data_IF_403299887246
#
_entry.id   IF_403299887246
#
_cell.length_a   1.000
_cell.length_b   1.000
_cell.length_c   1.000
_cell.angle_alpha   90.00
_cell.angle_beta   90.00
_cell.angle_gamma   90.00
#
_symmetry.space_group_name_H-M   'P 1'
#
loop_
_entity.id
_entity.type
_entity.pdbx_description
1 polymer ?
#
# COMPACT_ATOMS: atom_id res chain seq x y z
N UNK A 1 5.22 -0.34 -29.16
CA UNK A 1 5.25 0.57 -28.41
C UNK A 1 4.90 -0.12 -27.18
N UNK A 2 5.74 -0.28 -25.61
CA UNK A 2 5.64 -0.62 -24.73
C UNK A 2 4.33 0.29 -23.95
N UNK A 3 3.23 -0.25 -23.78
CA UNK A 3 2.55 0.66 -22.69
C UNK A 3 2.95 1.02 -21.16
N UNK A 4 2.62 2.05 -20.88
CA UNK A 4 3.21 2.51 -19.21
C UNK A 4 3.14 1.21 -18.45
N UNK A 5 1.96 0.50 -18.33
CA UNK A 5 1.72 -0.19 -17.35
C UNK A 5 2.60 -1.87 -17.69
N UNK A 6 3.00 -1.96 -18.80
CA UNK A 6 3.90 -2.78 -19.60
C UNK A 6 5.06 -2.80 -18.89
N UNK A 7 5.16 -1.52 -19.09
CA UNK A 7 6.72 -1.22 -18.45
C UNK A 7 6.99 -0.99 -16.87
N UNK A 8 6.07 -0.57 -16.47
CA UNK A 8 6.13 -0.87 -14.81
C UNK A 8 6.09 -2.25 -14.57
N UNK A 9 5.27 -3.06 -15.29
CA UNK A 9 5.32 -4.52 -14.75
C UNK A 9 7.04 -4.98 -14.70
N UNK A 10 7.81 -4.96 -16.25
CA UNK A 10 9.22 -5.13 -16.19
C UNK A 10 9.90 -4.64 -15.14
N UNK A 11 9.48 -3.55 -14.66
CA UNK A 11 10.44 -2.97 -13.73
C UNK A 11 9.93 -3.63 -12.56
N UNK A 12 9.18 -3.75 -12.19
CA UNK A 12 8.82 -4.99 -10.86
C UNK A 12 9.53 -5.82 -10.95
N UNK A 13 9.28 -6.75 -11.99
CA UNK A 13 10.32 -8.08 -12.55
C UNK A 13 11.61 -8.15 -12.48
N UNK A 14 12.66 -6.27 -12.82
CA UNK A 14 13.45 -6.41 -12.11
C UNK A 14 13.63 -6.58 -10.44
N UNK A 15 13.15 -6.06 -10.29
CA UNK A 15 12.85 -5.82 -8.64
C UNK A 15 13.04 -6.89 -7.77
N UNK A 16 11.47 -7.73 -8.37
CA UNK A 16 11.62 -8.72 -7.12
C UNK A 16 12.38 -10.32 -7.69
N UNK A 17 13.19 -9.96 -8.77
CA UNK A 17 13.92 -10.72 -9.23
C UNK A 17 15.53 -10.99 -8.73
N UNK A 18 15.76 -9.59 -7.67
CA UNK A 18 17.01 -9.61 -7.49
C UNK A 18 16.89 -10.21 -6.16
N UNK A 19 18.31 -10.63 -5.74
CA UNK A 19 19.00 -11.08 -4.65
C UNK A 19 18.04 -10.34 -3.14
N UNK A 20 17.17 -10.80 -2.43
CA UNK A 20 16.40 -10.15 -1.22
C UNK A 20 17.52 -9.61 -0.22
N UNK A 21 17.88 -9.00 0.56
CA UNK A 21 18.71 -8.58 1.56
C UNK A 21 18.04 -8.81 2.94
N UNK A 22 17.85 -9.14 3.68
CA UNK A 22 17.02 -9.72 4.65
C UNK A 22 17.63 -8.87 6.08
N UNK A 23 18.69 -7.92 5.91
CA UNK A 23 19.28 -7.52 6.80
C UNK A 23 18.32 -6.29 6.96
N UNK A 24 18.08 -5.55 5.81
CA UNK A 24 16.82 -4.21 5.59
C UNK A 24 15.74 -4.31 7.15
N UNK A 25 16.35 -2.82 7.29
CA UNK A 25 14.71 -2.47 8.27
C UNK A 25 13.52 -2.68 7.74
N UNK A 26 12.38 -2.77 8.47
CA UNK A 26 10.80 -2.90 7.97
C UNK A 26 11.15 -2.21 7.10
N UNK A 27 11.25 -0.76 7.15
CA UNK A 27 11.40 0.56 6.46
C UNK A 27 11.68 0.52 4.77
N UNK A 28 12.74 -0.31 5.25
CA UNK A 28 13.72 -0.60 4.00
C UNK A 28 13.06 -1.72 3.10
N UNK A 29 12.31 -2.48 3.55
CA UNK A 29 11.54 -3.36 2.87
C UNK A 29 10.67 -3.03 2.14
N UNK A 30 10.03 -1.86 2.05
CA UNK A 30 8.90 -0.97 1.28
C UNK A 30 9.16 -0.46 -0.52
N UNK A 31 8.20 -1.18 -0.90
CA UNK A 31 8.75 -0.82 -2.32
C UNK A 31 7.07 0.01 -2.77
N UNK A 32 7.52 0.85 -3.37
CA UNK A 32 6.43 1.81 -3.75
C UNK A 32 6.24 1.87 -5.65
N UNK A 33 5.04 0.99 -6.14
CA UNK A 33 4.87 1.35 -7.46
C UNK A 33 4.28 2.74 -7.70
N UNK A 34 5.17 3.40 -8.33
CA UNK A 34 4.66 4.46 -8.94
C UNK A 34 4.04 4.37 -9.96
N UNK A 35 2.77 5.26 -10.23
CA UNK A 35 1.80 5.30 -11.57
C UNK A 35 1.03 6.50 -11.56
N UNK A 36 0.92 7.34 -12.84
CA UNK A 36 -0.40 8.23 -12.54
C UNK A 36 -1.50 7.94 -12.21
N UNK A 37 -2.28 8.70 -11.46
CA UNK A 37 -3.98 8.08 -10.84
C UNK A 37 -4.58 8.07 -11.98
N UNK A 38 -4.51 8.34 -13.20
CA UNK A 38 -5.46 7.72 -14.77
C UNK A 38 -5.00 6.68 -14.76
N UNK A 39 -3.91 5.59 -14.59
CA UNK A 39 -3.57 4.65 -14.93
C UNK A 39 -4.26 3.64 -14.27
N UNK A 40 -4.70 3.33 -12.79
CA UNK A 40 -5.31 3.25 -11.74
C UNK A 40 -5.56 1.50 -12.22
N UNK A 41 -7.17 2.43 -12.63
CA UNK A 41 -7.53 1.14 -13.38
C UNK A 41 -6.84 -0.07 -14.13
N UNK A 42 -5.96 0.23 -14.53
CA UNK A 42 -5.14 -1.12 -15.58
C UNK A 42 -4.31 -1.29 -15.36
N UNK A 43 -3.91 -0.68 -13.96
CA UNK A 43 -2.69 -1.15 -13.43
C UNK A 43 -3.84 -2.65 -12.60
N UNK A 44 -4.87 -2.15 -11.68
CA UNK A 44 -5.28 -3.00 -10.88
C UNK A 44 -6.03 -4.35 -11.57
N UNK A 45 -6.16 -4.17 -13.15
CA UNK A 45 -6.82 -5.40 -14.16
C UNK A 45 -5.95 -6.26 -14.23
N UNK A 46 -4.30 -5.38 -13.83
CA UNK A 46 -3.11 -6.52 -14.60
C UNK A 46 -2.29 -6.88 -13.07
N UNK A 47 -2.79 -6.97 -12.07
CA UNK A 47 -2.56 -7.50 -10.88
C UNK A 47 -2.33 -8.82 -10.79
N UNK A 48 -2.52 -9.81 -11.53
CA UNK A 48 -2.53 -11.15 -11.64
C UNK A 48 -1.25 -10.78 -12.60
N UNK A 49 -0.62 -10.39 -12.95
CA UNK A 49 -0.01 -10.58 -13.63
C UNK A 49 2.26 -10.34 -12.66
N UNK A 50 1.74 -9.34 -11.16
CA UNK A 50 2.48 -9.13 -10.71
C UNK A 50 2.42 -10.23 -9.64
N UNK A 51 1.25 -10.65 -9.11
CA UNK A 51 1.12 -12.33 -8.64
C UNK A 51 2.00 -13.42 -9.19
N UNK A 52 2.11 -13.59 -10.12
CA UNK A 52 2.50 -14.51 -11.27
C UNK A 52 3.76 -14.69 -11.36
N UNK A 53 4.27 -13.00 -11.76
CA UNK A 53 5.77 -12.72 -11.50
C UNK A 53 6.08 -13.11 -10.63
N UNK A 54 5.95 -12.84 -9.26
CA UNK A 54 6.37 -12.93 -8.24
C UNK A 54 6.67 -14.14 -7.85
N UNK A 55 5.83 -15.37 -8.01
CA UNK A 55 5.99 -16.63 -7.77
C UNK A 55 6.94 -17.25 -9.05
N UNK A 56 7.28 -17.08 -10.10
CA UNK A 56 8.01 -16.96 -10.99
C UNK A 56 9.10 -17.36 -10.24
N UNK A 57 9.85 -16.02 -9.34
CA UNK A 57 10.70 -15.91 -8.96
C UNK A 57 10.82 -16.80 -7.32
N UNK A 58 10.20 -17.74 -6.99
CA UNK A 58 9.46 -18.65 -5.77
C UNK A 58 9.24 -17.98 -4.60
N UNK A 59 8.76 -16.75 -4.69
CA UNK A 59 8.38 -15.95 -3.72
C UNK A 59 6.61 -15.99 -3.41
N UNK A 60 6.61 -15.82 -2.26
CA UNK A 60 5.13 -16.10 -1.83
C UNK A 60 4.20 -14.92 -1.75
N UNK A 61 3.18 -14.73 -2.34
CA UNK A 61 2.29 -13.47 -2.97
C UNK A 61 0.74 -13.13 -1.72
N UNK A 62 0.22 -12.09 -1.25
CA UNK A 62 -0.63 -12.00 -0.99
C UNK A 62 -1.27 -10.37 -0.78
N UNK A 63 -2.21 -10.35 -0.78
CA UNK A 63 -2.92 -8.86 -1.21
C UNK A 63 -4.12 -8.49 -0.42
N UNK A 64 -4.05 -6.80 0.18
CA UNK A 64 -4.86 -6.15 0.74
C UNK A 64 -5.01 -5.28 0.20
N UNK A 65 -6.88 -4.96 -0.09
CA UNK A 65 -7.20 -4.31 -1.15
C UNK A 65 -8.16 -2.96 0.02
N UNK A 66 -7.40 -2.38 -0.14
CA UNK A 66 -8.13 -0.68 1.30
C UNK A 66 -9.13 0.04 0.79
N UNK A 67 -10.02 -0.27 -0.49
CA UNK A 67 -11.04 0.57 -1.28
C UNK A 67 -11.98 0.89 -0.01
N UNK A 68 -13.13 -0.01 0.47
CA UNK A 68 -13.69 -0.29 1.06
C UNK A 68 -13.15 -0.29 2.76
N UNK A 69 -11.86 0.07 2.97
CA UNK A 69 -11.94 0.44 4.78
C UNK A 69 -13.04 1.43 5.44
N UNK A 70 -12.85 2.44 5.17
CA UNK A 70 -13.78 3.55 5.41
C UNK A 70 -15.29 3.01 5.33
N UNK A 71 -15.83 2.73 4.49
CA UNK A 71 -17.17 2.78 4.60
C UNK A 71 -17.53 1.16 5.69
N UNK A 72 -16.90 0.34 5.59
CA UNK A 72 -16.73 -1.23 6.30
C UNK A 72 -16.53 -0.81 7.80
N UNK A 73 -15.58 -0.02 8.26
CA UNK A 73 -15.41 0.58 9.32
C UNK A 73 -16.94 1.67 9.71
N UNK A 74 -17.01 2.10 9.21
CA UNK A 74 -18.27 3.32 9.83
C UNK A 74 -19.22 1.96 9.79
N UNK A 75 -19.41 1.26 8.82
CA UNK A 75 -21.07 0.72 8.88
C UNK A 75 -20.98 -0.02 10.47
N UNK A 76 -20.03 -0.50 10.64
CA UNK A 76 -19.86 -0.97 12.60
C UNK A 76 -19.36 -0.47 13.49
N UNK A 77 -19.39 1.29 13.26
CA UNK A 77 -19.27 1.79 14.11
C UNK A 77 -20.49 2.11 15.02
N UNK A 78 -20.10 2.21 16.56
CA UNK A 78 -21.48 2.07 17.22
C UNK A 78 -22.05 3.92 17.27
N UNK A 79 -21.18 4.57 16.89
CA UNK A 79 -21.94 6.16 16.81
C UNK A 79 -21.94 6.53 15.62
N UNK A 80 -22.41 6.03 14.46
CA UNK A 80 -22.39 5.95 13.17
C UNK A 80 -23.91 6.95 12.89
N UNK A 81 -24.63 7.19 13.34
CA UNK A 81 -26.04 7.84 13.03
C UNK A 81 -25.66 9.23 13.19
N UNK A 82 -24.81 9.52 14.74
CA UNK A 82 -24.31 10.90 16.04
C UNK A 82 -23.30 11.30 14.05
N UNK A 83 -22.49 10.57 13.55
CA UNK A 83 -21.45 11.18 12.75
C UNK A 83 -22.41 11.73 11.53
N UNK A 84 -23.48 11.40 10.99
CA UNK A 84 -23.91 11.47 10.10
C UNK A 84 -24.62 12.51 10.47
N UNK A 85 -25.15 12.47 11.62
CA UNK A 85 -25.92 14.40 11.95
C UNK A 85 -24.91 15.30 12.19
N UNK A 86 -23.97 15.27 12.96
CA UNK A 86 -22.67 15.95 13.11
C UNK A 86 -21.19 15.83 12.55
N UNK A 87 -20.43 15.77 11.25
CA UNK A 87 -20.04 14.88 11.19
C UNK A 87 -18.36 15.53 11.19
N UNK A 88 -18.44 16.89 11.99
CA UNK A 88 -17.08 17.67 13.04
C UNK A 88 -16.74 16.53 13.87
N UNK A 89 -17.28 15.86 14.56
CA UNK A 89 -17.23 14.89 15.80
C UNK A 89 -16.42 14.14 15.49
N UNK A 90 -16.30 13.39 14.11
CA UNK A 90 -15.25 12.11 13.58
C UNK A 90 -14.10 12.36 13.28
N UNK A 91 -13.57 13.21 13.39
CA UNK A 91 -12.25 13.60 13.62
C UNK A 91 -11.37 12.68 13.68
N UNK A 92 -11.54 13.14 15.29
CA UNK A 92 -10.73 12.00 16.53
C UNK A 92 -10.45 10.87 15.89
N UNK A 93 -11.93 9.75 16.04
CA UNK A 93 -12.03 8.47 16.10
C UNK A 93 -11.62 8.13 14.54
N UNK A 94 -11.12 8.63 13.16
CA UNK A 94 -10.82 8.31 12.04
C UNK A 94 -8.96 8.68 12.50
N UNK A 95 -8.54 9.04 13.11
CA UNK A 95 -7.10 9.62 12.97
C UNK A 95 -6.90 8.38 14.22
N UNK A 96 -7.32 7.94 15.25
CA UNK A 96 -7.03 6.79 15.90
C UNK A 96 -7.89 5.59 15.78
N UNK A 97 -8.85 5.43 15.76
CA UNK A 97 -9.68 4.13 15.80
C UNK A 97 -9.81 3.92 14.30
N UNK A 98 -9.84 4.54 13.04
CA UNK A 98 -9.77 3.93 11.65
C UNK A 98 -8.62 3.92 11.12
N UNK A 99 -7.54 4.57 11.83
CA UNK A 99 -6.03 3.94 11.28
C UNK A 99 -5.86 2.61 11.95
N UNK A 100 -6.43 2.27 13.15
CA UNK A 100 -6.53 1.28 13.94
C UNK A 100 -6.99 0.21 12.93
N UNK A 101 -8.30 0.19 12.65
CA UNK A 101 -8.62 -0.51 11.55
C UNK A 101 -7.89 -1.25 10.76
N UNK A 102 -7.33 -0.06 9.70
CA UNK A 102 -6.68 -0.11 8.67
C UNK A 102 -5.26 -1.16 8.89
N UNK A 103 -4.58 -0.53 10.02
CA UNK A 103 -3.66 -1.30 10.09
C UNK A 103 -3.66 -3.18 10.71
N UNK A 104 -4.55 -2.88 11.46
CA UNK A 104 -4.82 -4.29 12.03
C UNK A 104 -5.35 -5.37 10.84
N UNK A 105 -6.33 -4.48 9.42
CA UNK A 105 -6.48 -5.18 8.60
C UNK A 105 -5.32 -5.94 7.65
N UNK A 106 -4.25 -5.34 7.66
CA UNK A 106 -2.69 -5.24 7.05
C UNK A 106 -1.86 -6.61 7.98
N UNK A 107 -2.15 -6.20 8.94
CA UNK A 107 -1.32 -6.54 10.15
C UNK A 107 -1.70 -8.26 10.37
N UNK A 108 -3.05 -8.50 9.88
CA UNK A 108 -3.94 -9.84 9.74
C UNK A 108 -3.59 -10.77 8.80
N UNK A 109 -3.50 -9.94 7.66
CA UNK A 109 -2.54 -11.01 6.23
C UNK A 109 -1.42 -10.90 6.57
N UNK A 110 -0.76 -10.00 7.07
CA UNK A 110 1.21 -10.39 7.07
C UNK A 110 1.45 -11.62 8.06
N UNK A 111 0.47 -11.73 9.30
CA UNK A 111 -0.30 -12.52 10.15
C UNK A 111 0.14 -14.44 9.66
N UNK A 112 -0.87 -13.85 8.54
CA UNK A 112 -1.47 -15.31 7.67
C UNK A 112 -0.69 -15.80 6.55
N UNK A 113 0.44 -15.36 6.65
CA UNK A 113 1.47 -15.43 5.73
C UNK A 113 2.25 -16.56 5.95
N UNK A 114 2.10 -17.84 4.91
CA UNK A 114 3.13 -18.82 5.59
C UNK A 114 4.82 -18.66 5.91
N UNK A 115 4.96 -17.94 4.64
CA UNK A 115 6.70 -17.61 4.49
C UNK A 115 7.06 -15.98 4.28
N UNK A 116 6.26 -15.11 5.64
CA UNK A 116 6.32 -13.67 5.69
C UNK A 116 7.45 -13.38 4.81
N UNK A 117 9.00 -13.83 5.26
CA UNK A 117 10.02 -13.37 4.90
C UNK A 117 10.68 -13.49 3.44
N UNK A 118 9.46 -14.41 2.65
CA UNK A 118 9.93 -14.43 1.21
C UNK A 118 8.51 -14.39 0.10
N UNK A 119 7.66 -13.26 0.59
CA UNK A 119 7.05 -12.97 0.40
C UNK A 119 6.76 -11.43 0.40
N UNK A 120 5.98 -11.41 -0.78
CA UNK A 120 5.09 -10.15 -1.09
C UNK A 120 3.99 -10.29 -0.53
N UNK A 121 3.65 -8.90 0.27
CA UNK A 121 2.30 -8.23 0.17
C UNK A 121 1.79 -7.35 -0.48
N UNK A 122 1.05 -7.26 -1.13
CA UNK A 122 0.60 -6.19 -2.46
C UNK A 122 -0.36 -5.44 -1.68
N UNK A 123 -0.04 -3.84 -1.49
CA UNK A 123 -1.42 -3.11 -0.65
C UNK A 123 -1.99 -1.87 -1.90
N UNK A 124 -3.08 -2.23 -2.14
CA UNK A 124 -3.90 -1.72 -3.23
C UNK A 124 -4.95 -0.64 -2.97
N UNK A 125 -5.92 0.06 -3.39
CA UNK A 125 -6.27 1.30 -3.16
C UNK A 125 -5.67 2.16 -2.10
N UNK A 126 -4.89 2.62 -1.95
CA UNK A 126 -3.98 3.57 -0.74
C UNK A 126 -4.99 4.89 -0.51
N UNK A 127 -5.12 5.19 -2.12
CA UNK A 127 -5.89 6.73 -2.25
C UNK A 127 -7.22 6.67 -1.62
N UNK A 128 -7.72 5.65 -1.06
CA UNK A 128 -8.76 5.21 -0.16
C UNK A 128 -8.69 6.07 1.41
N UNK A 129 -7.58 6.10 1.69
CA UNK A 129 -7.05 6.72 2.98
C UNK A 129 -6.52 8.33 3.17
N UNK A 130 -6.57 8.82 1.62
CA UNK A 130 -6.59 10.38 1.10
C UNK A 130 -7.63 10.84 1.92
N UNK A 131 -7.25 11.88 2.54
CA UNK A 131 -8.13 12.86 2.97
C UNK A 131 -8.64 12.43 4.82
N UNK A 132 -8.24 11.00 5.07
CA UNK A 132 -8.62 11.05 6.24
C UNK A 132 -7.14 10.56 7.39
N UNK A 133 -6.56 9.57 6.91
CA UNK A 133 -4.89 9.17 7.72
C UNK A 133 -4.14 9.61 6.63
N UNK A 134 -2.76 9.48 7.53
CA UNK A 134 -1.76 9.80 6.18
C UNK A 134 -1.06 7.72 6.47
N UNK A 135 -0.47 7.87 4.80
CA UNK A 135 0.08 6.47 4.49
C UNK A 135 0.99 6.46 5.31
N UNK A 136 1.69 7.31 5.69
CA UNK A 136 3.08 7.10 6.38
C UNK A 136 2.46 6.50 7.87
N UNK A 137 1.45 6.96 8.66
CA UNK A 137 1.30 6.57 9.86
C UNK A 137 0.79 5.32 9.55
N UNK A 138 0.13 4.77 8.65
CA UNK A 138 -0.02 3.52 8.59
C UNK A 138 1.34 2.07 8.49
N UNK A 139 1.94 2.84 7.49
CA UNK A 139 3.35 2.24 7.25
C UNK A 139 4.66 2.03 8.21
N UNK A 140 4.03 3.43 9.58
CA UNK A 140 5.20 2.92 10.59
C UNK A 140 4.60 2.46 11.39
N UNK A 141 3.64 1.95 11.57
CA UNK A 141 2.76 0.99 12.69
C UNK A 141 3.25 -0.82 12.12
N UNK A 142 3.17 -0.84 11.07
CA UNK A 142 3.72 -2.17 10.13
C UNK A 142 4.85 -2.45 9.71
N UNK A 143 6.06 -1.20 9.97
CA UNK A 143 7.32 -1.82 9.74
C UNK A 143 8.18 -3.05 10.62
N UNK A 144 7.68 -2.93 11.91
CA UNK A 144 8.26 -4.26 12.78
C UNK A 144 7.50 -5.67 12.46
N UNK A 145 6.43 -5.18 11.69
CA UNK A 145 5.70 -6.54 11.23
C UNK A 145 6.72 -7.08 10.03
N UNK A 146 7.09 -5.82 9.19
CA UNK A 146 7.73 -6.23 7.45
C UNK A 146 8.83 -7.07 7.66
N UNK A 147 8.63 -8.15 7.97
CA UNK A 147 9.52 -9.41 7.27
C UNK A 147 10.20 -9.36 5.95
N UNK A 148 9.02 -9.73 5.46
CA UNK A 148 9.45 -9.89 3.63
C UNK A 148 9.45 -8.64 2.70
N UNK A 149 8.40 -8.35 1.82
CA UNK A 149 8.22 -6.89 0.86
C UNK A 149 6.79 -6.47 1.01
N UNK A 150 6.65 -5.40 1.89
CA UNK A 150 5.27 -4.40 0.73
C UNK A 150 5.61 -4.17 -0.49
N UNK A 151 4.88 -4.42 -0.68
CA UNK A 151 4.29 -3.36 -2.18
C UNK A 151 3.19 -2.66 -2.20
N UNK A 152 3.65 -1.12 -2.22
CA UNK A 152 2.66 -0.34 -2.22
C UNK A 152 1.85 0.42 -3.64
N UNK A 153 0.76 0.02 -3.81
CA UNK A 153 0.68 0.68 -5.33
C UNK A 153 0.05 1.97 -5.32
N UNK A 154 0.91 2.66 -5.43
CA UNK A 154 0.92 4.16 -5.26
C UNK A 154 0.97 4.84 -6.37
N UNK A 155 -0.69 5.74 -6.67
CA UNK A 155 -1.07 6.38 -7.44
C UNK A 155 -0.61 8.01 -7.16
N UNK A 156 0.41 8.40 -7.90
CA UNK A 156 1.32 9.48 -7.70
C UNK A 156 1.96 9.96 -8.25
N UNK A 157 3.64 10.38 -7.65
CA UNK A 157 4.35 11.19 -8.29
C UNK A 157 6.03 10.60 -7.46
N UNK A 158 6.93 10.48 -7.92
CA UNK A 158 8.31 10.67 -7.05
C UNK A 158 8.97 11.22 -8.10
N UNK A 159 9.94 12.59 -7.37
CA UNK A 159 10.26 13.75 -7.60
C UNK A 159 11.53 13.85 -6.47
N UNK A 160 12.18 14.00 -6.71
CA UNK A 160 13.45 14.63 -5.70
C UNK A 160 13.00 13.50 -4.23
N UNK A 161 13.56 12.42 -4.64
CA UNK A 161 13.55 11.57 -2.96
C UNK A 161 12.16 11.72 -2.38
N UNK A 162 10.80 12.31 -2.92
CA UNK A 162 9.55 12.98 -2.47
C UNK A 162 8.86 12.02 -3.07
N UNK A 163 7.88 11.51 -2.38
CA UNK A 163 6.68 10.65 -2.68
C UNK A 163 5.34 11.53 -3.15
N UNK A 164 4.55 11.67 -3.88
CA UNK A 164 3.36 12.81 -3.53
C UNK A 164 2.32 11.90 -3.95
N UNK A 165 1.27 11.02 -3.28
CA UNK A 165 0.01 10.23 -3.10
C UNK A 165 -1.03 11.66 -3.73
N UNK A 166 -1.58 11.23 -5.11
CA UNK A 166 -2.65 11.52 -6.14
C UNK A 166 -1.78 13.24 -6.34
N UNK A 167 -2.52 14.39 -5.80
CA UNK A 167 -2.79 15.85 -6.41
C UNK A 167 -1.73 16.39 -5.04
N UNK A 168 -2.00 15.43 -3.89
CA UNK A 168 -1.63 16.16 -2.62
C UNK A 168 -0.27 17.36 -2.80
N UNK A 169 -0.26 18.49 -1.72
CA UNK A 169 0.41 19.70 -1.92
C UNK A 169 1.58 19.07 -1.39
N UNK A 170 1.82 18.53 -0.24
CA UNK A 170 3.13 18.41 0.19
C UNK A 170 3.51 16.73 -0.02
N UNK A 171 4.48 16.21 -0.72
CA UNK A 171 5.69 15.32 -0.60
C UNK A 171 6.17 14.77 0.40
N UNK A 172 6.28 13.50 0.89
CA UNK A 172 6.47 13.12 2.28
C UNK A 172 8.35 12.01 1.86
N UNK A 173 9.14 11.90 2.13
CA UNK A 173 10.45 11.41 2.56
C UNK A 173 10.04 9.87 2.87
N UNK A 174 10.15 9.16 1.89
CA UNK A 174 9.90 7.42 2.46
C UNK A 174 11.22 6.73 2.34
N UNK A 175 12.10 5.55 3.06
CA UNK A 175 13.00 4.56 3.08
C UNK A 175 12.23 3.80 1.99
N UNK A 176 11.14 3.84 1.33
CA UNK A 176 10.51 2.85 0.75
C UNK A 176 11.47 3.20 -0.97
N UNK A 177 11.91 2.06 -1.32
CA UNK A 177 12.10 1.75 -2.60
C UNK A 177 11.28 2.01 -3.96
N UNK A 178 11.30 3.14 -4.70
CA UNK A 178 10.28 3.46 -5.98
C UNK A 178 10.70 2.80 -7.12
N UNK A 179 9.45 2.08 -7.91
CA UNK A 179 9.51 1.31 -9.11
C UNK A 179 8.72 2.13 -9.33
N UNK A 180 9.15 2.72 -10.94
CA UNK A 180 8.42 3.85 -11.68
C UNK A 180 9.02 3.77 -13.20
N UNK A 181 7.83 4.23 -13.94
CA UNK A 181 9.08 4.67 -15.48
C UNK A 181 9.72 5.65 -15.94
#
# INVERSE_FOLDING_TARGET
>A
MISKTDALINKYESVVSEPWNQKLSGQEKVWFLVYDPSEQRKILFRLGDFDRITRKYEKGWAEVDLADCFPNWMAQHEYREEYFQQPDGIQDPVETEFKTYVVEKIARVINEMKDVENSVLAITNVNALFGFIKLSDVLQELYPLNKGRLLVFFPGEYQNNQYRLMDARDGWSYLARPITT
#
